data_IF_624898136891
#
_entry.id   IF_624898136891
#
_cell.length_a   1.000
_cell.length_b   1.000
_cell.length_c   1.000
_cell.angle_alpha   90.00
_cell.angle_beta   90.00
_cell.angle_gamma   90.00
#
_symmetry.space_group_name_H-M   'P 1'
#
loop_
_entity.id
_entity.type
_entity.pdbx_description
1 polymer ?
#
# COMPACT_ATOMS: atom_id res chain seq x y z
N UNK A 1 -19.70 -4.22 -3.54
CA UNK A 1 -19.49 -2.68 -3.32
C UNK A 1 -20.74 -1.93 -2.46
N UNK A 2 -20.33 -1.53 -1.34
CA UNK A 2 -21.67 -1.07 -0.60
C UNK A 2 -22.41 -0.27 -1.50
N UNK A 3 -22.54 0.28 -2.57
CA UNK A 3 -23.61 0.96 -3.71
C UNK A 3 -24.14 -0.26 -4.39
N UNK A 4 -23.85 -1.36 -4.29
CA UNK A 4 -24.62 -2.62 -5.00
C UNK A 4 -26.07 -3.12 -3.92
N UNK A 5 -25.75 -2.31 -2.31
CA UNK A 5 -26.25 -2.59 -1.18
C UNK A 5 -27.72 -1.71 -1.24
N UNK A 6 -27.87 -0.54 -2.26
CA UNK A 6 -28.61 0.05 -2.26
C UNK A 6 -29.66 -0.10 -3.21
N UNK A 7 -30.86 0.13 -2.34
CA UNK A 7 -32.56 -0.28 -2.96
C UNK A 7 -33.26 1.34 -3.82
N UNK A 8 -33.51 1.33 -4.35
CA UNK A 8 -34.51 1.96 -5.26
C UNK A 8 -35.84 1.83 -5.02
N UNK A 9 -36.34 3.48 -4.69
CA UNK A 9 -38.15 3.48 -4.30
C UNK A 9 -38.08 3.63 -5.90
N UNK A 10 -39.34 3.58 -6.12
CA UNK A 10 -40.11 3.74 -7.51
C UNK A 10 -39.89 5.10 -8.17
N UNK A 11 -39.15 6.07 -7.88
CA UNK A 11 -39.47 7.41 -8.02
C UNK A 11 -37.99 7.33 -8.56
N UNK A 12 -37.04 6.37 -8.38
CA UNK A 12 -35.69 7.08 -8.31
C UNK A 12 -34.81 7.36 -7.42
N UNK A 13 -35.21 7.43 -5.91
CA UNK A 13 -34.76 7.56 -5.19
C UNK A 13 -34.12 6.26 -3.95
N UNK A 14 -32.64 6.99 -2.86
CA UNK A 14 -32.45 5.35 -2.64
C UNK A 14 -33.41 5.19 -1.29
N UNK A 15 -33.44 4.50 -0.91
CA UNK A 15 -34.17 3.92 0.38
C UNK A 15 -33.32 3.99 1.37
N UNK A 16 -33.05 5.22 2.02
CA UNK A 16 -32.09 4.84 3.21
C UNK A 16 -32.00 4.27 4.72
N UNK A 17 -32.69 3.06 4.57
CA UNK A 17 -33.04 1.94 5.30
C UNK A 17 -31.95 1.20 4.75
N UNK A 18 -31.62 1.55 3.65
CA UNK A 18 -30.52 0.42 2.93
C UNK A 18 -28.85 0.94 2.78
N UNK A 19 -28.92 2.68 3.48
CA UNK A 19 -28.17 3.16 3.46
C UNK A 19 -26.90 2.00 4.48
N UNK A 20 -25.26 1.78 4.55
CA UNK A 20 -24.87 1.23 5.47
C UNK A 20 -23.87 2.50 5.19
N UNK A 21 -23.96 3.26 6.39
CA UNK A 21 -22.06 4.36 6.47
C UNK A 21 -20.90 3.54 6.43
N UNK A 22 -20.06 3.98 5.78
CA UNK A 22 -18.51 3.94 6.20
C UNK A 22 -17.81 4.85 6.08
N UNK A 23 -17.09 4.78 7.67
CA UNK A 23 -16.16 5.35 7.73
C UNK A 23 -14.71 5.01 7.72
N UNK A 24 -13.67 5.65 6.35
CA UNK A 24 -12.59 5.23 6.49
C UNK A 24 -11.25 5.72 6.62
N UNK A 25 -10.71 5.59 7.26
CA UNK A 25 -9.33 6.26 7.59
C UNK A 25 -7.99 5.12 7.08
N UNK A 26 -7.05 6.27 7.12
CA UNK A 26 -5.43 5.98 6.26
C UNK A 26 -4.68 6.46 7.13
N UNK A 27 -3.72 5.94 6.96
CA UNK A 27 -2.03 6.66 7.62
C UNK A 27 -1.20 6.38 6.65
N UNK A 28 0.14 7.33 6.52
CA UNK A 28 1.28 7.12 6.25
C UNK A 28 2.49 7.92 6.99
N UNK A 29 3.43 7.25 7.34
CA UNK A 29 4.23 7.91 8.35
C UNK A 29 3.28 9.29 9.33
N UNK A 30 3.63 10.59 9.06
CA UNK A 30 3.16 11.16 9.85
C UNK A 30 1.63 12.38 9.37
N UNK A 31 1.29 11.78 8.06
CA UNK A 31 -0.02 11.75 7.55
C UNK A 31 -0.89 10.89 7.35
N UNK A 32 -2.35 11.67 7.59
CA UNK A 32 -3.23 10.28 7.37
C UNK A 32 -4.42 11.24 7.17
N UNK A 33 -5.93 10.58 6.55
CA UNK A 33 -7.08 10.86 6.31
C UNK A 33 -7.64 10.16 6.76
N UNK A 34 -9.23 11.00 7.42
CA UNK A 34 -10.89 10.51 7.66
C UNK A 34 -11.61 10.90 7.29
N UNK A 35 -12.43 10.11 6.34
CA UNK A 35 -13.77 10.38 5.77
C UNK A 35 -14.79 9.65 5.99
N UNK A 36 -16.24 10.08 5.84
CA UNK A 36 -17.56 9.40 6.31
C UNK A 36 -18.44 9.22 4.80
N UNK A 37 -18.48 8.09 4.12
CA UNK A 37 -19.46 8.03 3.28
C UNK A 37 -20.46 7.35 3.26
N UNK A 38 -21.72 8.13 2.75
CA UNK A 38 -22.94 7.58 2.58
C UNK A 38 -23.58 7.42 1.52
N UNK A 39 -23.42 6.29 1.38
CA UNK A 39 -23.59 5.34 0.22
C UNK A 39 -24.70 5.83 -1.02
N UNK A 40 -24.80 6.91 -2.12
CA UNK A 40 -25.64 6.90 -2.91
C UNK A 40 -26.10 8.24 -2.66
N UNK A 41 -25.34 9.43 -1.37
CA UNK A 41 -25.51 10.45 -0.90
C UNK A 41 -24.37 11.31 -1.14
N UNK A 42 -22.76 10.86 -0.17
CA UNK A 42 -22.04 11.16 -0.78
C UNK A 42 -21.02 10.67 -1.58
N UNK A 43 -19.82 11.47 -2.09
CA UNK A 43 -18.72 10.63 -2.27
C UNK A 43 -18.44 9.46 -2.22
N UNK A 44 -18.05 8.53 -3.15
CA UNK A 44 -17.42 6.92 -2.85
C UNK A 44 -16.28 7.33 -2.51
N UNK A 45 -15.63 5.85 -2.49
CA UNK A 45 -14.01 5.73 -2.72
C UNK A 45 -13.29 5.88 -4.45
N UNK A 46 -14.64 5.22 -5.23
CA UNK A 46 -14.29 5.48 -6.35
C UNK A 46 -14.02 7.06 -7.12
N UNK A 47 -15.39 8.08 -6.62
CA UNK A 47 -14.89 9.43 -7.14
C UNK A 47 -14.08 9.97 -6.35
N UNK A 48 -13.27 9.57 -5.56
CA UNK A 48 -11.79 9.73 -5.06
C UNK A 48 -10.54 9.19 -5.03
N UNK A 49 -10.94 8.89 -5.75
CA UNK A 49 -9.12 7.71 -6.32
C UNK A 49 -8.22 8.29 -7.30
N UNK A 50 -8.41 9.30 -7.99
CA UNK A 50 -7.51 10.17 -7.80
C UNK A 50 -6.43 10.79 -6.92
N UNK A 51 -6.90 10.69 -5.89
CA UNK A 51 -6.55 11.87 -4.62
C UNK A 51 -5.39 10.17 -4.12
N UNK A 52 -5.25 9.16 -4.42
CA UNK A 52 -4.48 8.14 -3.91
C UNK A 52 -3.03 8.47 -4.59
N UNK A 53 -1.96 8.16 -3.92
CA UNK A 53 -0.75 8.84 -4.48
C UNK A 53 -0.39 7.68 -6.15
N UNK A 54 0.04 7.77 -6.78
CA UNK A 54 0.64 6.43 -7.75
C UNK A 54 1.59 5.83 -6.96
N UNK A 55 1.50 4.42 -7.16
CA UNK A 55 2.22 3.11 -6.77
C UNK A 55 3.48 3.49 -7.15
N UNK A 56 4.50 3.21 -6.44
CA UNK A 56 5.85 3.32 -7.36
C UNK A 56 6.26 1.87 -7.91
N UNK A 57 5.96 1.94 -8.80
CA UNK A 57 6.61 0.66 -10.29
C UNK A 57 8.00 0.70 -11.26
N UNK A 58 8.95 0.40 -10.86
CA UNK A 58 10.06 0.61 -11.56
C UNK A 58 9.66 -0.09 -13.14
N UNK A 59 9.61 0.57 -14.11
CA UNK A 59 10.26 -0.12 -15.60
C UNK A 59 10.91 -1.56 -15.66
N UNK A 60 10.62 -2.23 -16.25
CA UNK A 60 11.70 -3.53 -16.42
C UNK A 60 12.54 -3.21 -17.25
N UNK A 61 12.68 -2.57 -18.44
CA UNK A 61 13.97 -2.02 -18.41
C UNK A 61 14.84 -1.54 -17.73
N UNK A 62 14.53 -0.67 -17.38
CA UNK A 62 14.91 0.22 -15.89
C UNK A 62 16.12 -0.69 -15.05
N UNK A 63 15.14 -1.69 -14.72
CA UNK A 63 15.44 -3.02 -13.50
C UNK A 63 16.26 -3.60 -14.46
N UNK A 64 16.19 -4.12 -15.31
CA UNK A 64 17.16 -4.98 -16.51
C UNK A 64 18.46 -4.69 -16.76
N UNK A 65 18.59 -3.35 -17.63
CA UNK A 65 19.76 -3.00 -18.56
C UNK A 65 20.00 -1.35 -17.85
N UNK A 66 19.49 -0.75 -16.73
CA UNK A 66 20.19 0.45 -16.77
C UNK A 66 19.57 0.79 -15.68
N UNK A 67 20.14 0.25 -14.34
CA UNK A 67 19.11 0.33 -13.03
C UNK A 67 20.25 1.91 -12.59
N UNK A 68 19.59 3.10 -11.86
CA UNK A 68 20.14 3.60 -11.50
C UNK A 68 20.08 4.32 -9.53
N UNK A 69 19.07 3.45 -9.21
CA UNK A 69 19.09 3.71 -7.71
C UNK A 69 18.92 2.44 -7.24
N UNK A 70 19.46 2.26 -6.03
CA UNK A 70 19.48 0.85 -5.17
C UNK A 70 18.25 0.28 -4.86
N UNK A 71 17.29 0.85 -5.04
CA UNK A 71 16.39 -0.17 -5.28
C UNK A 71 15.68 -0.64 -6.64
N UNK A 72 16.36 -0.48 -7.85
CA UNK A 72 16.07 -0.75 -8.90
C UNK A 72 17.51 -1.88 -8.47
N UNK A 73 18.73 -2.04 -8.41
CA UNK A 73 19.03 -3.43 -8.07
C UNK A 73 18.45 -4.55 -7.16
N UNK A 74 18.03 -4.30 -6.03
CA UNK A 74 17.28 -4.79 -5.16
C UNK A 74 15.49 -5.07 -6.18
N UNK A 75 15.30 -4.72 -6.90
CA UNK A 75 13.74 -5.10 -7.53
C UNK A 75 14.14 -6.12 -8.80
N UNK A 76 15.37 -5.77 -9.45
CA UNK A 76 16.23 -6.67 -9.99
C UNK A 76 16.23 -8.18 -9.53
N UNK A 77 16.68 -7.99 -8.43
CA UNK A 77 16.98 -9.67 -7.98
C UNK A 77 15.45 -10.07 -7.07
N UNK A 78 14.34 -9.51 -6.54
CA UNK A 78 13.57 -10.00 -6.24
C UNK A 78 12.56 -10.30 -8.13
N UNK A 79 12.76 -10.03 -8.65
CA UNK A 79 11.29 -9.88 -9.54
C UNK A 79 12.31 -10.88 -10.88
N UNK A 80 13.41 -10.81 -10.99
CA UNK A 80 14.61 -11.57 -12.01
C UNK A 80 15.33 -12.45 -11.57
N UNK A 81 15.98 -12.07 -10.67
CA UNK A 81 17.01 -13.46 -10.68
C UNK A 81 16.50 -14.12 -9.26
N UNK A 82 15.56 -14.33 -8.30
CA UNK A 82 15.04 -14.92 -7.32
C UNK A 82 14.58 -16.03 -8.08
N UNK A 83 14.29 -15.87 -9.30
CA UNK A 83 13.10 -16.94 -10.31
C UNK A 83 14.07 -17.96 -11.11
N UNK A 84 15.15 -17.30 -11.37
CA UNK A 84 16.43 -17.76 -12.20
C UNK A 84 16.78 -18.86 -11.54
N UNK A 85 17.47 -18.24 -10.24
CA UNK A 85 18.67 -19.47 -9.47
C UNK A 85 17.77 -19.83 -8.76
N UNK A 86 16.19 -19.40 -8.14
CA UNK A 86 15.77 -20.61 -7.33
C UNK A 86 16.23 -21.38 -6.31
N UNK A 87 17.18 -20.58 -5.04
CA UNK A 87 17.82 -20.89 -4.19
C UNK A 87 17.52 -21.42 -3.54
N UNK A 88 16.53 -21.23 -2.95
CA UNK A 88 15.73 -22.18 -1.72
C UNK A 88 14.21 -22.88 -2.50
N UNK A 89 14.18 -23.55 -3.93
CA UNK A 89 13.10 -24.12 -4.63
C UNK A 89 12.09 -23.62 -3.89
N UNK A 90 11.81 -22.53 -3.24
CA UNK A 90 10.48 -22.11 -2.80
C UNK A 90 10.26 -20.55 -3.56
N UNK A 91 9.14 -19.67 -3.35
CA UNK A 91 8.87 -18.46 -3.64
C UNK A 91 9.52 -17.68 -2.51
N UNK A 92 9.98 -16.49 -3.22
CA UNK A 92 10.37 -15.42 -1.75
C UNK A 92 9.89 -14.96 -1.02
N UNK A 93 10.24 -15.17 0.28
CA UNK A 93 9.13 -14.90 1.60
C UNK A 93 9.93 -13.70 2.18
N UNK A 94 9.40 -12.46 2.11
CA UNK A 94 10.44 -11.38 2.53
C UNK A 94 10.06 -11.19 4.23
N UNK A 95 9.65 -12.19 4.73
CA UNK A 95 9.97 -13.07 5.94
C UNK A 95 10.66 -13.49 6.89
N UNK A 96 11.50 -14.36 5.78
CA UNK A 96 12.52 -15.36 6.40
C UNK A 96 13.62 -14.62 6.19
N UNK A 97 14.51 -14.85 7.63
CA UNK A 97 15.81 -13.95 7.08
C UNK A 97 16.80 -13.95 6.35
N UNK A 98 16.61 -15.87 5.89
CA UNK A 98 17.70 -16.56 4.59
C UNK A 98 17.77 -16.00 3.79
N UNK A 99 16.22 -15.49 3.43
CA UNK A 99 15.80 -14.99 2.09
C UNK A 99 16.32 -13.67 1.76
N UNK A 100 16.21 -12.54 2.76
CA UNK A 100 16.48 -11.34 2.78
C UNK A 100 17.81 -11.36 2.76
N UNK A 101 18.73 -12.24 3.48
CA UNK A 101 20.09 -12.11 3.40
C UNK A 101 20.69 -12.31 1.85
N UNK A 102 20.30 -13.08 1.21
CA UNK A 102 20.36 -13.61 -0.27
C UNK A 102 20.13 -12.80 -0.94
N UNK A 103 18.80 -12.29 -1.12
CA UNK A 103 18.81 -10.56 -1.79
C UNK A 103 19.83 -9.68 -1.26
N UNK A 104 20.00 -9.22 -0.13
CA UNK A 104 21.43 -8.42 0.49
C UNK A 104 22.14 -8.57 -1.04
N UNK A 105 22.88 -9.84 -0.62
CA UNK A 105 24.40 -10.13 -1.54
C UNK A 105 24.19 -10.35 -2.88
N UNK A 106 23.26 -10.46 -3.29
CA UNK A 106 22.74 -10.43 -4.49
C UNK A 106 22.56 -9.27 -5.01
N UNK A 107 21.64 -8.14 -4.26
CA UNK A 107 21.75 -6.33 -4.79
C UNK A 107 22.70 -6.10 -4.50
N UNK A 108 23.91 -6.16 -3.50
CA UNK A 108 24.99 -5.56 -3.43
C UNK A 108 26.27 -5.95 -4.69
N UNK A 109 26.20 -6.99 -5.17
CA UNK A 109 26.40 -7.87 -6.55
C UNK A 109 26.25 -6.93 -7.42
N UNK A 110 25.43 -6.75 -7.26
CA UNK A 110 24.71 -6.36 -8.58
C UNK A 110 24.75 -4.72 -8.91
N UNK A 111 24.61 -4.28 -7.19
CA UNK A 111 24.99 -2.35 -6.92
C UNK A 111 26.92 -2.25 -7.75
N UNK A 112 27.52 -3.28 -7.29
CA UNK A 112 28.88 -3.16 -7.63
C UNK A 112 28.94 -3.30 -9.17
N UNK A 113 28.19 -3.72 -9.83
CA UNK A 113 28.55 -4.19 -11.37
C UNK A 113 27.90 -2.61 -12.13
N UNK A 114 27.37 -1.75 -11.49
CA UNK A 114 26.76 -0.79 -11.73
C UNK A 114 27.05 0.66 -11.09
N UNK A 115 28.38 0.61 -10.23
CA UNK A 115 28.49 1.69 -9.19
C UNK A 115 27.43 2.13 -8.62
N UNK A 116 26.43 1.40 -7.99
CA UNK A 116 25.56 2.25 -7.68
C UNK A 116 26.10 1.81 -6.05
N UNK A 117 25.70 2.81 -4.96
CA UNK A 117 25.80 2.48 -3.58
C UNK A 117 24.71 2.94 -2.89
N UNK A 118 24.73 2.92 -1.71
CA UNK A 118 23.52 2.61 -0.32
C UNK A 118 22.38 1.21 -0.73
N UNK A 119 23.14 0.29 -0.90
CA UNK A 119 22.23 -0.79 -0.23
C UNK A 119 22.79 -1.25 1.16
N UNK A 120 21.06 -1.61 1.93
CA UNK A 120 21.55 -1.93 2.98
C UNK A 120 20.19 -2.62 2.99
N UNK A 121 20.63 -3.47 4.54
CA UNK A 121 19.69 -4.56 4.89
C UNK A 121 18.11 -4.26 4.87
N UNK A 122 17.92 -2.54 5.45
CA UNK A 122 17.31 -1.92 5.99
C UNK A 122 16.18 -1.71 4.38
N UNK A 123 17.00 -1.24 3.48
CA UNK A 123 16.85 -0.62 2.32
C UNK A 123 15.72 -2.10 1.60
N UNK A 124 16.81 -2.94 1.42
CA UNK A 124 15.52 -4.61 0.87
C UNK A 124 14.90 -4.86 2.04
N UNK A 125 14.62 -4.76 2.80
CA UNK A 125 13.02 -5.38 3.67
C UNK A 125 12.49 -4.08 3.23
N UNK A 126 12.70 -3.09 3.00
CA UNK A 126 11.32 -1.70 2.76
C UNK A 126 10.98 -1.88 1.11
N UNK A 127 11.98 -2.71 -0.18
CA UNK A 127 11.38 -3.02 -0.84
C UNK A 127 11.04 -4.23 -1.52
N UNK A 128 11.06 -5.06 -0.38
CA UNK A 128 10.51 -6.82 -0.62
C UNK A 128 9.27 -6.52 -0.21
N UNK A 129 9.47 -5.71 1.10
CA UNK A 129 7.43 -5.68 2.16
C UNK A 129 6.93 -4.48 1.38
N UNK A 130 7.62 -3.39 0.36
CA UNK A 130 6.53 -1.99 0.37
C UNK A 130 6.34 -1.72 1.38
N UNK A 131 7.72 -1.44 2.47
CA UNK A 131 7.27 -1.15 3.84
C UNK A 131 6.31 0.32 3.49
N UNK A 132 5.32 0.89 4.08
CA UNK A 132 4.74 2.26 4.62
C UNK A 132 5.30 2.39 5.81
N UNK A 133 5.81 3.50 6.64
CA UNK A 133 6.45 3.84 8.07
C UNK A 133 5.23 4.06 8.43
N UNK A 134 4.97 3.94 9.68
CA UNK A 134 3.71 3.92 10.47
C UNK A 134 4.39 4.11 12.03
N UNK A 135 3.29 5.15 12.55
CA UNK A 135 3.73 5.45 13.77
C UNK A 135 2.60 5.68 14.91
N UNK A 136 2.43 5.55 16.15
CA UNK A 136 0.94 5.19 16.86
C UNK A 136 0.46 6.45 17.31
N UNK A 137 0.97 7.51 16.88
CA UNK A 137 0.53 8.61 17.13
C UNK A 137 -0.59 9.13 15.98
N UNK A 138 0.11 9.16 14.94
CA UNK A 138 -1.16 9.13 13.36
C UNK A 138 -1.93 8.29 13.64
N UNK A 139 -2.03 6.89 13.66
CA UNK A 139 -2.90 5.68 13.90
C UNK A 139 -3.67 6.66 15.23
N UNK A 140 -3.51 7.02 16.22
CA UNK A 140 -4.49 7.82 17.46
C UNK A 140 -5.07 8.68 16.92
N UNK A 141 -4.59 9.25 15.92
CA UNK A 141 -5.05 10.90 15.77
C UNK A 141 -6.30 10.74 14.62
N UNK A 142 -6.25 9.78 13.60
CA UNK A 142 -7.16 9.20 12.68
C UNK A 142 -8.16 8.13 13.40
N UNK A 143 -7.82 7.02 13.92
CA UNK A 143 -8.05 6.49 14.81
C UNK A 143 -9.67 7.24 15.65
N UNK A 144 -9.02 8.23 16.03
CA UNK A 144 -9.85 9.54 16.87
C UNK A 144 -11.41 9.52 16.30
N UNK A 145 -10.53 10.66 15.13
CA UNK A 145 -11.46 11.29 14.02
C UNK A 145 -12.51 10.07 13.49
N UNK A 146 -12.33 8.98 13.29
CA UNK A 146 -12.95 7.72 12.65
C UNK A 146 -14.13 7.36 13.85
N UNK A 147 -13.58 7.14 15.01
CA UNK A 147 -14.78 6.68 16.07
C UNK A 147 -15.21 8.28 16.61
N UNK A 148 -15.26 9.37 16.12
CA UNK A 148 -15.83 10.29 16.40
C UNK A 148 -16.77 10.48 15.75
N UNK A 149 -16.91 10.11 14.40
CA UNK A 149 -17.90 9.91 13.51
C UNK A 149 -18.45 8.90 13.33
N UNK A 150 -18.14 8.10 13.97
CA UNK A 150 -19.15 6.77 14.25
C UNK A 150 -20.23 6.94 15.28
N UNK A 151 -19.84 7.67 16.09
CA UNK A 151 -20.29 7.64 17.36
C UNK A 151 -21.62 8.75 17.02
N UNK A 152 -21.22 10.22 16.09
CA UNK A 152 -22.58 10.84 15.92
C UNK A 152 -23.26 10.08 15.09
N UNK A 153 -22.86 9.38 14.32
CA UNK A 153 -23.90 8.52 13.03
C UNK A 153 -25.04 7.46 14.16
N UNK A 154 -23.96 6.56 14.74
CA UNK A 154 -24.71 5.53 15.85
C UNK A 154 -26.08 7.02 16.54
N UNK A 155 -25.61 7.81 17.29
CA UNK A 155 -26.75 8.55 18.30
C UNK A 155 -26.92 9.94 17.37
N UNK A 156 -26.72 10.06 16.46
CA UNK A 156 -27.86 11.04 15.63
C UNK A 156 -26.76 12.68 16.61
N UNK A 157 -25.88 12.70 17.00
CA UNK A 157 -25.08 13.73 17.16
C UNK A 157 -24.65 14.48 16.17
#
# INVERSE_FOLDING_TARGET
MLISMLDYNDDGSVDPSTIIPLIDGGTEGFKGNARVILPGFTSCIECTLDLFPPQVTYPLCTIANTPRLPEHCIEYVKIIQWDKENPFNVPLDGDDPQHVAWLYERSLERANQFNISGITYRLVQGVIKNIIPAVASTNAIIAAACATEVFKLATAL
#
